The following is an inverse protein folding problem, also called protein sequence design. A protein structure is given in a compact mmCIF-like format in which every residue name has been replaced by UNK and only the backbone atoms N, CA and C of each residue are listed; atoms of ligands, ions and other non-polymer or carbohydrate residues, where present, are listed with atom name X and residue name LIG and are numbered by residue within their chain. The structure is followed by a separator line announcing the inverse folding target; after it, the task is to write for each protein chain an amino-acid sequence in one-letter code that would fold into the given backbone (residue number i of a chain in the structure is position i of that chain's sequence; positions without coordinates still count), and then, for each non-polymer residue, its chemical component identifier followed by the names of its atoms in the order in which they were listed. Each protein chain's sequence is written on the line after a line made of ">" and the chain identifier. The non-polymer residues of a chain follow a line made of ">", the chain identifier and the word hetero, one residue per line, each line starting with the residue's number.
data_IF_797413927763
#
_entry.id   IF_797413927763
#
_cell.length_a   1.000
_cell.length_b   1.000
_cell.length_c   1.000
_cell.angle_alpha   90.00
_cell.angle_beta   90.00
_cell.angle_gamma   90.00
#
_symmetry.space_group_name_H-M   'P 1'
#
loop_
_entity.id
_entity.type
_entity.pdbx_description
1 polymer ?
#
# COMPACT_ATOMS: atom_id res chain seq x y z
N UNK A 1 -10.39 140.58 -45.11
CA UNK A 1 -9.37 141.35 -43.90
C UNK A 1 -8.48 140.58 -43.57
N UNK A 2 -7.46 140.28 -43.76
CA UNK A 2 -5.97 140.25 -43.08
C UNK A 2 -5.87 139.32 -42.00
N UNK A 3 -4.77 138.85 -41.38
CA UNK A 3 -3.37 139.47 -41.58
C UNK A 3 -2.81 138.32 -41.42
N UNK A 4 -1.56 137.90 -41.88
CA UNK A 4 -0.21 136.73 -41.70
C UNK A 4 0.38 137.42 -40.23
N UNK A 5 0.62 136.78 -39.76
CA UNK A 5 2.14 136.03 -39.77
C UNK A 5 2.77 135.23 -39.22
N UNK A 6 3.46 134.51 -39.80
CA UNK A 6 5.14 133.77 -39.83
C UNK A 6 5.41 133.86 -38.62
N UNK A 7 5.52 132.36 -38.34
CA UNK A 7 7.42 132.21 -37.51
C UNK A 7 7.31 130.36 -37.50
N UNK A 8 8.73 130.13 -38.47
CA UNK A 8 9.78 129.47 -38.19
C UNK A 8 10.03 128.71 -36.68
N UNK A 9 10.06 127.27 -36.91
CA UNK A 9 10.71 126.39 -35.63
C UNK A 9 11.27 125.03 -36.09
N UNK A 10 12.31 124.87 -36.16
CA UNK A 10 12.83 124.08 -36.46
C UNK A 10 12.63 122.35 -36.09
N UNK A 11 12.95 121.13 -37.11
CA UNK A 11 12.90 120.32 -36.46
C UNK A 11 14.00 120.10 -35.87
N UNK A 12 13.47 118.50 -34.96
CA UNK A 12 14.66 117.78 -34.58
C UNK A 12 14.70 116.05 -34.72
N UNK A 13 15.77 115.93 -35.37
CA UNK A 13 16.06 114.28 -36.16
C UNK A 13 15.86 113.42 -35.43
N UNK A 14 15.01 112.21 -35.90
CA UNK A 14 14.68 110.91 -35.17
C UNK A 14 15.47 110.12 -35.36
N UNK A 15 16.42 109.55 -34.52
CA UNK A 15 17.57 108.82 -35.29
C UNK A 15 17.13 107.57 -35.01
N UNK A 16 16.47 106.67 -36.04
CA UNK A 16 16.48 105.23 -36.12
C UNK A 16 17.17 104.52 -35.51
N UNK A 17 16.81 103.94 -34.11
CA UNK A 17 17.25 102.53 -33.73
C UNK A 17 17.41 101.63 -35.01
N UNK A 18 18.51 100.96 -35.18
CA UNK A 18 18.03 99.87 -36.40
C UNK A 18 17.71 98.52 -35.18
N UNK A 19 16.08 98.25 -35.20
CA UNK A 19 15.71 97.06 -34.30
C UNK A 19 16.78 95.96 -35.36
N UNK A 20 16.95 94.91 -34.19
CA UNK A 20 17.93 93.81 -34.19
C UNK A 20 17.18 92.77 -35.13
N UNK A 21 15.82 92.85 -35.10
CA UNK A 21 15.10 92.68 -36.02
C UNK A 21 14.74 92.71 -37.81
N UNK A 22 15.49 93.81 -37.88
CA UNK A 22 15.75 94.38 -39.76
C UNK A 22 17.10 93.64 -39.79
N UNK A 23 18.11 92.99 -39.37
CA UNK A 23 18.56 91.99 -39.27
C UNK A 23 18.20 91.16 -40.67
N UNK A 24 18.47 90.46 -42.16
CA UNK A 24 17.84 90.01 -42.42
C UNK A 24 18.29 88.02 -42.28
N UNK A 25 19.21 88.09 -41.69
CA UNK A 25 19.50 87.17 -41.41
C UNK A 25 19.32 86.58 -39.81
N UNK A 26 18.88 87.47 -38.89
CA UNK A 26 18.52 86.97 -37.30
C UNK A 26 16.98 87.00 -37.80
N UNK A 27 16.41 87.48 -38.78
CA UNK A 27 15.08 86.83 -39.10
C UNK A 27 14.50 85.47 -39.48
N UNK A 28 15.54 85.31 -40.51
CA UNK A 28 15.96 83.85 -41.13
C UNK A 28 16.51 82.41 -39.85
N UNK A 29 17.09 82.91 -38.89
CA UNK A 29 17.29 82.24 -37.38
C UNK A 29 16.21 82.09 -36.80
N UNK A 30 15.39 83.33 -36.44
CA UNK A 30 14.31 83.45 -36.22
C UNK A 30 12.53 82.75 -36.77
N UNK A 31 12.73 82.35 -38.33
CA UNK A 31 12.17 81.62 -38.79
C UNK A 31 12.15 79.62 -38.67
N UNK A 32 13.71 79.91 -38.70
CA UNK A 32 14.10 78.28 -38.82
C UNK A 32 13.70 78.12 -37.21
N UNK A 33 14.53 78.50 -35.92
CA UNK A 33 13.86 78.28 -34.66
C UNK A 33 12.51 78.19 -34.26
N UNK A 34 11.70 79.15 -34.93
CA UNK A 34 10.17 78.61 -34.98
C UNK A 34 9.92 78.00 -35.96
N UNK A 35 10.02 77.35 -36.98
CA UNK A 35 9.86 76.39 -37.60
C UNK A 35 9.99 74.94 -36.78
N UNK A 36 11.33 75.15 -36.22
CA UNK A 36 11.66 73.86 -35.37
C UNK A 36 10.77 73.56 -33.85
N UNK A 37 10.36 74.69 -33.36
CA UNK A 37 9.56 74.71 -32.49
C UNK A 37 8.12 74.51 -32.37
N UNK A 38 7.44 75.02 -33.90
CA UNK A 38 6.39 74.26 -34.26
C UNK A 38 6.06 73.37 -34.83
N UNK A 39 7.53 73.00 -35.65
CA UNK A 39 7.81 71.49 -35.84
C UNK A 39 7.39 70.54 -34.69
N UNK A 40 8.45 70.52 -33.49
CA UNK A 40 8.59 70.39 -31.91
C UNK A 40 7.14 70.14 -31.56
N UNK A 41 6.29 71.34 -31.63
CA UNK A 41 5.24 71.05 -30.96
C UNK A 41 3.85 70.66 -31.58
N UNK A 42 3.87 70.28 -32.83
CA UNK A 42 3.09 69.49 -33.85
C UNK A 42 3.64 67.97 -33.99
N UNK A 43 4.80 67.71 -33.78
CA UNK A 43 5.06 66.47 -33.08
C UNK A 43 4.79 65.86 -31.54
N UNK A 44 4.80 66.96 -31.07
CA UNK A 44 4.69 66.55 -29.46
C UNK A 44 3.17 66.27 -29.19
N UNK A 45 2.34 67.37 -29.71
CA UNK A 45 0.96 67.89 -29.55
C UNK A 45 0.19 66.94 -30.71
N UNK A 46 0.13 66.95 -31.85
CA UNK A 46 -1.08 66.43 -32.92
C UNK A 46 -0.01 64.72 -33.42
N UNK A 47 0.90 63.82 -32.39
CA UNK A 47 1.19 62.98 -32.69
C UNK A 47 -0.52 62.24 -33.22
N UNK A 48 -0.50 61.38 -33.89
CA UNK A 48 -1.58 60.13 -33.71
C UNK A 48 -1.46 59.49 -33.14
N UNK A 49 -1.85 58.54 -31.82
CA UNK A 49 -1.63 57.46 -30.99
C UNK A 49 -0.84 56.41 -32.09
N UNK A 50 0.44 56.15 -31.53
CA UNK A 50 1.33 55.10 -32.76
C UNK A 50 0.28 53.96 -32.01
N UNK A 51 0.40 52.85 -32.68
CA UNK A 51 -0.04 51.60 -31.90
C UNK A 51 1.28 50.57 -32.36
N UNK A 52 1.13 49.71 -31.63
CA UNK A 52 2.00 48.47 -30.98
C UNK A 52 1.40 47.17 -31.04
N UNK A 53 2.28 46.00 -31.42
CA UNK A 53 1.58 44.71 -31.57
C UNK A 53 2.20 44.25 -30.81
N UNK A 54 1.91 43.64 -29.33
CA UNK A 54 2.55 42.50 -28.59
C UNK A 54 2.20 40.87 -28.63
N UNK A 55 2.79 40.45 -29.52
CA UNK A 55 2.67 38.74 -29.55
C UNK A 55 3.39 38.05 -28.74
N UNK A 56 2.22 36.60 -28.41
CA UNK A 56 2.62 35.84 -27.70
C UNK A 56 2.27 36.06 -25.91
N UNK A 57 1.80 36.93 -25.87
CA UNK A 57 1.32 37.17 -24.51
C UNK A 57 0.29 35.66 -23.85
N UNK A 58 0.68 35.07 -22.71
CA UNK A 58 0.06 33.98 -22.47
C UNK A 58 -1.27 34.51 -21.32
N UNK A 59 -2.23 33.46 -21.57
CA UNK A 59 -3.03 33.92 -20.51
C UNK A 59 -2.74 33.02 -19.13
N UNK A 60 -3.04 33.87 -18.24
CA UNK A 60 -2.97 33.43 -16.88
C UNK A 60 -3.98 33.68 -16.27
N UNK A 61 -4.16 31.63 -15.98
CA UNK A 61 -5.57 31.29 -15.33
C UNK A 61 -5.62 31.30 -14.09
N UNK A 62 -4.45 31.67 -13.33
CA UNK A 62 -3.90 31.62 -11.62
C UNK A 62 -4.43 33.44 -11.12
N UNK A 63 -4.51 34.07 -12.52
CA UNK A 63 -5.00 35.33 -11.66
C UNK A 63 -6.32 35.69 -11.39
N UNK A 64 -6.59 36.38 -10.31
CA UNK A 64 -8.00 36.55 -9.53
C UNK A 64 -8.52 35.54 -9.61
N UNK A 65 -8.31 34.38 -8.83
CA UNK A 65 -8.27 33.20 -8.87
C UNK A 65 -9.64 32.77 -7.55
N UNK A 66 -9.39 33.58 -6.51
CA UNK A 66 -10.50 33.61 -5.55
C UNK A 66 -12.54 33.87 -6.39
N UNK A 67 -12.48 34.33 -7.21
CA UNK A 67 -14.00 34.34 -7.66
C UNK A 67 -14.55 33.11 -7.78
N UNK A 68 -13.71 31.97 -8.49
CA UNK A 68 -13.72 30.57 -8.56
C UNK A 68 -13.34 30.13 -7.14
N UNK A 69 -12.84 29.76 -6.89
CA UNK A 69 -11.88 29.02 -5.51
C UNK A 69 -13.06 29.49 -4.07
N UNK A 70 -13.28 30.61 -4.15
CA UNK A 70 -14.51 30.35 -2.66
C UNK A 70 -15.84 29.60 -2.87
N UNK A 71 -15.56 29.38 -3.81
CA UNK A 71 -17.12 28.44 -3.86
C UNK A 71 -16.60 27.00 -4.29
N UNK A 72 -15.61 26.37 -3.39
CA UNK A 72 -14.54 25.42 -4.21
C UNK A 72 -14.67 24.68 -5.11
N UNK A 73 -14.77 25.67 -6.07
CA UNK A 73 -14.37 24.93 -7.78
C UNK A 73 -12.80 25.30 -7.88
N UNK A 74 -12.16 24.34 -8.84
CA UNK A 74 -11.46 24.15 -9.22
C UNK A 74 -11.22 24.07 -10.80
N UNK A 75 -9.95 24.67 -11.54
CA UNK A 75 -9.89 24.52 -13.00
C UNK A 75 -9.32 22.77 -13.50
N UNK A 76 -10.53 21.94 -13.86
CA UNK A 76 -9.76 20.83 -13.98
C UNK A 76 -9.39 20.56 -15.42
N UNK A 77 -9.72 21.62 -16.48
CA UNK A 77 -9.18 21.40 -17.90
C UNK A 77 -9.01 23.35 -18.39
N UNK A 78 -8.22 23.56 -18.69
CA UNK A 78 -7.97 24.93 -20.05
C UNK A 78 -6.55 24.72 -20.56
N UNK A 79 -6.98 24.94 -21.65
CA UNK A 79 -6.00 24.93 -22.90
C UNK A 79 -4.75 25.99 -22.57
N UNK A 80 -3.94 25.65 -23.02
CA UNK A 80 -2.66 27.04 -23.13
C UNK A 80 -2.63 27.85 -24.29
N UNK A 81 -3.21 29.33 -24.05
CA UNK A 81 -3.49 30.06 -24.89
C UNK A 81 -2.68 31.28 -24.93
N UNK A 82 -2.21 31.63 -25.55
CA UNK A 82 -1.37 32.46 -26.10
C UNK A 82 -2.39 33.68 -27.00
N UNK A 83 -2.18 35.46 -26.32
CA UNK A 83 -3.15 36.60 -27.13
C UNK A 83 -1.86 37.13 -27.74
N UNK A 84 -2.11 38.03 -28.86
CA UNK A 84 -1.62 39.11 -29.68
C UNK A 84 -2.38 40.64 -28.61
N UNK A 85 -1.60 41.13 -28.48
CA UNK A 85 -2.01 42.70 -27.80
C UNK A 85 -1.73 43.76 -28.29
N UNK A 86 -2.95 44.88 -28.83
CA UNK A 86 -3.01 45.98 -29.40
C UNK A 86 -2.71 47.34 -28.48
N UNK A 87 -1.54 47.34 -28.21
CA UNK A 87 -1.52 48.83 -27.51
C UNK A 87 -1.33 49.86 -28.41
N UNK A 88 -2.35 50.79 -28.03
CA UNK A 88 -2.45 52.08 -28.39
C UNK A 88 -1.66 53.59 -27.45
N UNK A 89 -0.99 54.46 -27.96
CA UNK A 89 -0.91 55.24 -26.88
C UNK A 89 0.27 56.33 -27.25
N UNK A 90 1.33 56.95 -26.82
CA UNK A 90 2.36 58.13 -26.85
C UNK A 90 2.97 57.05 -27.36
N UNK A 91 3.72 57.14 -28.24
CA UNK A 91 4.96 55.91 -29.02
C UNK A 91 5.93 55.87 -27.83
N UNK A 92 6.73 56.96 -27.00
CA UNK A 92 7.43 57.18 -26.34
C UNK A 92 7.17 56.24 -24.94
N UNK A 93 6.12 56.36 -24.55
CA UNK A 93 4.99 55.47 -23.56
C UNK A 93 4.94 53.88 -23.70
N UNK A 94 4.39 53.66 -25.21
CA UNK A 94 4.23 52.05 -25.46
C UNK A 94 5.89 51.46 -25.89
N UNK A 95 6.32 52.53 -26.47
CA UNK A 95 7.99 51.60 -26.89
C UNK A 95 8.19 50.77 -26.43
N UNK A 96 8.68 51.12 -24.85
CA UNK A 96 9.25 50.30 -24.31
C UNK A 96 8.63 48.88 -23.54
N UNK A 97 7.27 48.97 -23.68
CA UNK A 97 6.29 48.00 -23.64
C UNK A 97 6.72 46.45 -23.51
N UNK A 98 6.47 45.61 -23.02
CA UNK A 98 7.18 43.59 -23.74
C UNK A 98 5.53 43.21 -23.09
N UNK A 99 5.31 41.81 -23.29
CA UNK A 99 4.67 41.01 -22.55
C UNK A 99 4.45 40.97 -21.18
N UNK A 100 5.59 40.93 -20.64
CA UNK A 100 5.91 40.89 -19.13
C UNK A 100 5.07 42.28 -18.22
N UNK A 101 4.51 43.47 -19.29
CA UNK A 101 4.22 44.23 -18.71
C UNK A 101 1.89 44.29 -18.53
N UNK A 102 2.05 43.00 -18.79
CA UNK A 102 0.56 42.65 -18.78
C UNK A 102 0.72 41.64 -18.71
N UNK A 103 -0.71 41.11 -17.75
CA UNK A 103 -1.24 40.06 -17.65
C UNK A 103 -2.72 40.18 -18.22
N UNK A 104 -3.20 39.14 -18.91
CA UNK A 104 -3.92 38.71 -19.73
C UNK A 104 -4.64 37.58 -18.76
N UNK A 105 -5.73 37.41 -18.60
CA UNK A 105 -6.76 36.56 -17.47
C UNK A 105 -8.18 36.35 -18.21
N UNK A 106 -8.78 35.16 -17.74
CA UNK A 106 -10.40 35.18 -18.14
C UNK A 106 -10.89 36.02 -17.26
N UNK A 107 -12.22 36.44 -17.41
CA UNK A 107 -12.89 36.81 -16.79
C UNK A 107 -13.91 35.73 -15.91
N UNK A 108 -13.66 35.73 -14.41
CA UNK A 108 -14.02 34.59 -13.91
C UNK A 108 -15.52 35.10 -13.38
N UNK A 109 -15.97 36.54 -13.24
CA UNK A 109 -16.97 36.35 -12.49
C UNK A 109 -18.32 36.10 -13.05
N UNK A 110 -18.61 35.15 -13.87
CA UNK A 110 -19.39 34.27 -14.61
C UNK A 110 -19.73 32.99 -14.05
N UNK A 111 -18.18 32.94 -13.45
CA UNK A 111 -18.46 31.06 -12.92
C UNK A 111 -19.14 30.71 -11.72
N UNK A 112 -19.88 30.11 -11.06
CA UNK A 112 -21.05 30.07 -10.75
C UNK A 112 -21.46 28.41 -10.01
N UNK A 113 -20.60 27.90 -11.20
CA UNK A 113 -21.49 26.31 -11.31
C UNK A 113 -20.06 25.28 -11.49
N UNK A 114 -20.02 24.05 -11.49
CA UNK A 114 -19.17 23.33 -12.52
C UNK A 114 -19.58 22.92 -13.97
N UNK A 115 -18.78 22.67 -14.51
CA UNK A 115 -18.72 22.28 -16.39
C UNK A 115 -17.99 23.13 -16.83
N UNK A 116 -18.07 23.25 -18.08
CA UNK A 116 -17.67 23.55 -19.25
C UNK A 116 -17.95 24.99 -19.39
N UNK A 117 -17.27 26.16 -19.34
CA UNK A 117 -17.57 27.73 -19.58
C UNK A 117 -16.50 28.72 -20.47
N UNK A 118 -17.00 29.32 -21.68
CA UNK A 118 -16.33 29.93 -22.44
C UNK A 118 -16.51 31.51 -21.92
N UNK A 119 -15.26 31.66 -21.61
CA UNK A 119 -14.86 32.98 -20.75
C UNK A 119 -13.96 33.82 -21.55
N UNK A 120 -14.66 35.38 -21.23
CA UNK A 120 -13.83 36.81 -21.96
C UNK A 120 -12.64 37.10 -21.40
N UNK A 121 -11.39 37.15 -22.16
CA UNK A 121 -10.01 37.33 -21.74
C UNK A 121 -10.08 38.72 -21.49
N UNK A 122 -10.01 39.15 -20.33
CA UNK A 122 -9.08 40.56 -19.81
C UNK A 122 -7.72 40.69 -20.20
N UNK A 123 -7.42 42.03 -20.54
CA UNK A 123 -5.96 42.64 -19.97
C UNK A 123 -5.94 43.15 -19.12
N UNK A 124 -4.63 43.76 -18.50
CA UNK A 124 -4.59 44.20 -17.40
C UNK A 124 -3.15 44.85 -17.31
N UNK A 125 -2.42 46.02 -16.95
CA UNK A 125 -1.32 46.07 -16.92
C UNK A 125 -0.55 45.90 -15.32
N UNK A 126 0.74 45.66 -15.43
CA UNK A 126 0.86 44.63 -13.97
C UNK A 126 1.29 45.73 -13.20
N UNK A 127 1.56 47.05 -13.38
CA UNK A 127 2.27 48.44 -12.66
C UNK A 127 0.56 49.19 -12.75
N UNK A 128 -0.26 49.11 -13.47
CA UNK A 128 -1.42 49.54 -13.82
C UNK A 128 -1.22 50.07 -15.63
N UNK A 129 -2.24 50.94 -16.16
CA UNK A 129 -1.60 51.44 -17.48
C UNK A 129 -1.53 53.01 -17.03
N UNK A 130 -0.40 53.34 -17.97
CA UNK A 130 0.21 54.29 -17.94
C UNK A 130 -1.10 55.74 -18.78
N UNK A 131 -1.52 56.76 -18.10
CA UNK A 131 -2.33 57.62 -18.36
C UNK A 131 -1.74 57.52 -19.97
N UNK A 132 -3.12 57.60 -20.87
CA UNK A 132 -3.32 57.63 -22.29
C UNK A 132 -3.04 56.31 -23.21
N UNK A 133 -2.64 55.06 -22.44
CA UNK A 133 -2.70 54.12 -22.99
C UNK A 133 -3.78 53.23 -23.18
N UNK A 134 -4.22 52.81 -24.22
CA UNK A 134 -4.77 51.91 -24.19
C UNK A 134 -4.62 50.51 -24.58
N UNK A 135 -4.83 49.36 -24.14
CA UNK A 135 -4.59 47.80 -24.89
C UNK A 135 -6.08 47.12 -24.79
N UNK A 136 -6.01 46.41 -25.83
CA UNK A 136 -6.88 45.31 -26.29
C UNK A 136 -6.55 44.19 -26.92
N UNK A 137 -7.31 42.98 -26.81
CA UNK A 137 -7.17 41.93 -27.61
C UNK A 137 -6.62 41.85 -29.33
N UNK A 138 -6.02 41.49 -29.84
CA UNK A 138 -5.86 41.74 -31.62
C UNK A 138 -6.59 40.36 -31.93
N UNK A 139 -7.31 40.27 -33.29
CA UNK A 139 -7.62 39.35 -33.61
C UNK A 139 -9.27 38.51 -33.27
N UNK A 140 -9.92 39.33 -32.56
CA UNK A 140 -11.13 38.38 -32.35
C UNK A 140 -10.79 37.35 -31.67
N UNK A 141 -10.34 36.69 -31.15
CA UNK A 141 -10.13 35.34 -30.05
C UNK A 141 -9.54 35.93 -28.67
N UNK A 142 -10.85 36.60 -28.20
CA UNK A 142 -10.95 37.08 -26.92
C UNK A 142 -11.44 36.13 -26.15
N UNK A 143 -11.81 34.96 -26.27
CA UNK A 143 -12.31 33.89 -25.24
C UNK A 143 -12.03 32.58 -25.19
N UNK A 144 -12.18 31.80 -23.96
CA UNK A 144 -10.92 30.64 -23.61
C UNK A 144 -12.37 29.65 -22.97
N UNK A 145 -12.49 27.69 -23.55
CA UNK A 145 -13.01 27.20 -22.79
C UNK A 145 -12.08 26.47 -21.87
N UNK A 146 -12.69 26.93 -20.22
CA UNK A 146 -12.19 25.97 -19.25
C UNK A 146 -13.30 25.08 -18.76
N UNK A 147 -13.21 24.26 -18.14
CA UNK A 147 -13.59 23.28 -17.52
C UNK A 147 -13.55 23.42 -15.52
N UNK A 148 -14.78 23.46 -14.92
CA UNK A 148 -14.99 24.08 -13.74
C UNK A 148 -14.97 22.61 -13.15
N UNK A 149 -14.79 22.39 -11.49
CA UNK A 149 -15.30 21.33 -11.14
C UNK A 149 -14.81 21.38 -9.27
N UNK A 150 -15.84 20.75 -8.86
CA UNK A 150 -15.07 20.23 -7.21
C UNK A 150 -14.11 19.00 -7.07
N UNK A 151 -13.02 19.65 -6.90
CA UNK A 151 -12.43 18.63 -6.68
C UNK A 151 -11.94 17.68 -5.67
N UNK A 152 -12.57 16.20 -5.89
CA UNK A 152 -12.70 15.45 -4.23
C UNK A 152 -11.50 14.29 -4.86
N UNK A 153 -11.21 13.72 -2.90
CA UNK A 153 -10.91 12.07 -3.07
C UNK A 153 -11.95 11.43 -2.75
N UNK A 154 -11.50 10.42 -3.33
CA UNK A 154 -12.97 9.36 -2.97
C UNK A 154 -11.92 7.83 -2.68
N UNK A 155 -12.12 6.96 -1.38
CA UNK A 155 -11.14 5.89 -1.96
C UNK A 155 -12.51 4.56 -2.11
N UNK A 156 -11.95 3.75 -3.33
CA UNK A 156 -12.76 2.78 -3.08
C UNK A 156 -12.52 1.12 -3.28
N UNK A 157 -13.23 0.23 -2.31
CA UNK A 157 -12.70 -1.07 -2.58
C UNK A 157 -12.49 -1.92 -3.42
N UNK A 158 -11.09 -2.92 -3.94
CA UNK A 158 -10.56 -3.45 -4.90
C UNK A 158 -11.51 -4.66 -4.97
N UNK A 159 -12.27 -5.30 -5.63
CA UNK A 159 -12.71 -6.64 -5.99
C UNK A 159 -12.55 -7.61 -7.10
N UNK A 160 -11.51 -8.18 -6.55
CA UNK A 160 -11.23 -9.34 -7.40
C UNK A 160 -12.23 -10.21 -8.30
N UNK A 161 -12.17 -10.39 -9.59
CA UNK A 161 -13.05 -10.96 -10.25
C UNK A 161 -11.94 -12.92 -11.32
N UNK A 162 -12.12 -13.69 -10.89
CA UNK A 162 -11.68 -14.44 -11.41
C UNK A 162 -12.45 -15.94 -12.54
N UNK A 163 -13.69 -15.41 -12.96
CA UNK A 163 -14.57 -15.84 -13.63
C UNK A 163 -13.73 -16.62 -15.12
N UNK A 164 -12.37 -16.04 -15.70
CA UNK A 164 -12.05 -16.90 -16.76
C UNK A 164 -10.46 -17.67 -16.43
N UNK A 165 -10.83 -17.70 -15.10
CA UNK A 165 -9.56 -18.79 -14.65
C UNK A 165 -9.55 -20.43 -14.59
N UNK A 166 -8.92 -21.34 -15.23
CA UNK A 166 -9.35 -22.67 -15.24
C UNK A 166 -8.11 -23.25 -14.52
N UNK A 167 -8.70 -24.10 -13.78
CA UNK A 167 -8.02 -24.68 -12.40
C UNK A 167 -7.72 -26.17 -12.82
N UNK A 168 -6.37 -26.78 -12.82
CA UNK A 168 -5.91 -27.93 -13.27
C UNK A 168 -6.71 -29.10 -12.31
N UNK A 169 -7.02 -30.31 -13.07
CA UNK A 169 -7.33 -31.44 -12.23
C UNK A 169 -6.27 -32.14 -10.96
N UNK A 170 -7.02 -31.98 -9.73
CA UNK A 170 -6.65 -32.18 -8.51
C UNK A 170 -6.38 -30.49 -7.56
N UNK A 171 -6.25 -29.57 -8.67
CA UNK A 171 -6.12 -28.18 -7.78
C UNK A 171 -7.41 -27.69 -7.33
N UNK A 172 -7.43 -26.60 -6.49
CA UNK A 172 -7.81 -25.85 -5.89
C UNK A 172 -7.56 -24.15 -6.28
N UNK A 173 -8.35 -22.96 -6.30
CA UNK A 173 -8.26 -21.82 -6.25
C UNK A 173 -8.58 -21.71 -4.64
N UNK A 174 -7.89 -21.51 -3.70
CA UNK A 174 -8.28 -21.43 -2.09
C UNK A 174 -8.03 -19.87 -2.04
N UNK A 175 -7.77 -18.94 -2.76
CA UNK A 175 -8.01 -17.79 -2.77
C UNK A 175 -7.72 -16.85 -3.26
N UNK A 176 -7.61 -15.45 -3.13
CA UNK A 176 -7.28 -14.09 -3.85
C UNK A 176 -6.50 -13.22 -2.93
N UNK A 177 -5.16 -12.50 -2.83
CA UNK A 177 -4.53 -11.73 -2.05
C UNK A 177 -4.72 -10.75 -3.01
N UNK A 178 -4.60 -9.23 -2.29
CA UNK A 178 -4.29 -7.61 -2.92
C UNK A 178 -3.13 -7.46 -2.43
N UNK A 179 -2.64 -6.46 -3.38
CA UNK A 179 -1.43 -6.00 -3.18
C UNK A 179 -1.62 -4.31 -2.55
N UNK A 180 -2.97 -4.24 -2.44
CA UNK A 180 -4.07 -3.03 -1.83
C UNK A 180 -5.41 -3.31 -1.62
N UNK A 181 -6.41 -3.49 -0.91
CA UNK A 181 -7.21 -3.58 -0.79
C UNK A 181 -8.60 -2.47 -1.40
N UNK A 182 -7.89 -1.44 -1.56
CA UNK A 182 -8.72 0.15 -2.47
C UNK A 182 -7.32 0.85 -2.96
N UNK A 183 -8.23 1.62 -3.38
CA UNK A 183 -7.79 2.82 -4.68
C UNK A 183 -8.09 3.77 -4.11
N UNK A 184 -7.70 5.16 -4.56
CA UNK A 184 -7.82 6.50 -4.25
C UNK A 184 -7.88 7.33 -5.46
N UNK A 185 -9.10 7.82 -5.59
CA UNK A 185 -9.55 8.82 -6.34
C UNK A 185 -9.31 9.91 -6.60
N UNK A 186 -8.81 10.85 -7.46
CA UNK A 186 -8.65 12.19 -7.29
C UNK A 186 -8.88 12.87 -8.53
N UNK A 187 -10.16 13.77 -8.30
CA UNK A 187 -10.74 14.89 -9.68
C UNK A 187 -11.86 15.20 -9.45
N UNK A 188 -12.13 15.46 -10.80
CA UNK A 188 -13.44 15.80 -11.03
C UNK A 188 -14.83 15.48 -10.03
N UNK A 189 -15.66 15.53 -9.29
CA UNK A 189 -16.85 14.60 -8.13
C UNK A 189 -17.68 14.36 -9.28
N UNK A 190 -18.09 15.59 -10.32
CA UNK A 190 -18.98 14.61 -11.27
C UNK A 190 -18.60 13.36 -11.86
N UNK A 191 -17.25 13.15 -12.29
CA UNK A 191 -16.66 11.96 -12.54
C UNK A 191 -16.43 11.33 -11.58
N UNK A 192 -16.49 11.76 -10.38
CA UNK A 192 -16.54 10.32 -9.17
C UNK A 192 -17.52 9.78 -8.45
N UNK A 193 -17.77 10.44 -8.49
CA UNK A 193 -19.52 10.46 -8.14
C UNK A 193 -20.38 9.11 -8.94
N UNK A 194 -20.02 9.00 -10.12
CA UNK A 194 -20.05 7.54 -11.19
C UNK A 194 -19.90 6.70 -10.31
N UNK A 195 -18.91 6.96 -10.04
CA UNK A 195 -17.75 5.31 -9.75
C UNK A 195 -18.78 5.21 -8.21
N UNK A 196 -18.94 3.21 -8.18
CA UNK A 196 -19.16 2.97 -7.36
C UNK A 196 -18.49 1.41 -7.10
N UNK A 197 -18.34 0.71 -7.68
CA UNK A 197 -17.12 -0.56 -7.60
C UNK A 197 -15.81 0.01 -8.59
N UNK A 198 -14.62 -0.82 -7.97
CA UNK A 198 -13.38 -0.86 -8.63
C UNK A 198 -13.42 -2.59 -8.64
N UNK A 199 -13.16 -2.76 -9.88
CA UNK A 199 -12.88 -4.45 -10.21
C UNK A 199 -11.47 -5.03 -10.53
N UNK A 200 -10.81 -5.78 -10.24
CA UNK A 200 -9.58 -6.08 -11.00
C UNK A 200 -10.06 -7.40 -11.60
N UNK A 201 -10.20 -7.67 -12.87
CA UNK A 201 -10.59 -8.75 -13.31
C UNK A 201 -9.15 -9.99 -14.19
N UNK A 202 -8.92 -10.76 -13.28
CA UNK A 202 -8.40 -11.28 -13.20
C UNK A 202 -8.32 -12.82 -14.64
N UNK A 203 -7.39 -12.52 -15.39
CA UNK A 203 -7.36 -13.37 -16.41
C UNK A 203 -5.88 -14.23 -16.47
N UNK A 204 -6.04 -15.89 -16.50
CA UNK A 204 -4.72 -16.35 -17.20
C UNK A 204 -4.88 -17.25 -17.98
N UNK A 205 -4.03 -17.51 -19.34
CA UNK A 205 -3.80 -18.39 -20.02
C UNK A 205 -3.63 -19.63 -19.97
N UNK A 206 -4.23 -20.76 -19.89
CA UNK A 206 -4.11 -22.06 -19.32
C UNK A 206 -4.16 -22.51 -18.34
N UNK A 207 -4.10 -23.82 -17.69
CA UNK A 207 -4.55 -24.46 -16.34
C UNK A 207 -3.93 -24.17 -15.40
N UNK A 208 -4.25 -23.54 -14.57
CA UNK A 208 -3.17 -23.49 -12.84
C UNK A 208 -3.08 -25.00 -12.15
N UNK A 209 -1.67 -25.00 -11.83
CA UNK A 209 -1.52 -26.01 -11.11
C UNK A 209 -0.32 -25.28 -9.78
N UNK A 210 -0.33 -24.17 -9.67
CA UNK A 210 0.52 -23.57 -8.55
C UNK A 210 -0.12 -22.22 -8.48
N UNK A 211 0.56 -21.76 -7.49
CA UNK A 211 0.50 -19.74 -6.54
C UNK A 211 0.85 -18.93 -7.69
N UNK A 212 0.19 -17.99 -8.22
CA UNK A 212 0.36 -17.24 -9.69
C UNK A 212 0.26 -15.45 -8.67
N UNK A 213 1.60 -14.60 -9.06
CA UNK A 213 0.55 -13.12 -8.86
C UNK A 213 0.84 -12.46 -9.86
N UNK A 214 -0.23 -11.72 -10.49
CA UNK A 214 -0.48 -11.14 -11.74
C UNK A 214 -0.79 -9.66 -11.55
N UNK A 215 -0.18 -8.99 -12.15
CA UNK A 215 -0.57 -7.34 -12.14
C UNK A 215 -1.74 -7.14 -13.30
N UNK A 216 -2.86 -6.20 -12.21
CA UNK A 216 -4.31 -6.60 -13.25
C UNK A 216 -4.69 -5.36 -13.35
N UNK A 217 -5.30 -4.60 -13.84
CA UNK A 217 -5.35 -3.48 -14.43
C UNK A 217 -6.55 -3.30 -14.05
N UNK A 218 -7.24 -1.99 -13.17
CA UNK A 218 -8.46 -1.94 -12.35
C UNK A 218 -8.90 -1.13 -13.40
N UNK A 219 -10.71 -1.68 -13.07
CA UNK A 219 -11.75 -1.14 -14.11
C UNK A 219 -12.45 -0.55 -12.93
N UNK A 220 -13.41 0.60 -13.24
CA UNK A 220 -14.26 1.58 -12.14
C UNK A 220 -15.85 0.83 -12.90
N UNK A 221 -16.65 0.82 -12.39
CA UNK A 221 -18.29 0.94 -12.61
C UNK A 221 -19.31 1.59 -11.92
N UNK A 222 -19.94 2.22 -12.72
CA UNK A 222 -21.29 2.34 -11.99
C UNK A 222 -22.10 1.58 -11.37
N UNK A 223 -23.22 2.37 -10.54
CA UNK A 223 -24.07 1.16 -10.39
C UNK A 223 -25.22 0.50 -11.12
N UNK A 224 -25.04 0.85 -12.44
CA UNK A 224 -25.70 0.01 -13.64
C UNK A 224 -24.64 -1.01 -13.55
N UNK A 225 -23.37 -1.09 -13.67
CA UNK A 225 -23.11 -1.74 -14.46
C UNK A 225 -21.48 -0.94 -15.78
N UNK A 226 -21.66 -0.18 -15.95
CA UNK A 226 -21.32 0.16 -17.19
C UNK A 226 -20.01 1.11 -16.44
N UNK A 227 -18.86 0.69 -17.44
CA UNK A 227 -17.48 0.79 -17.12
C UNK A 227 -17.61 2.39 -17.03
N UNK A 228 -16.57 2.78 -16.09
CA UNK A 228 -16.25 4.54 -16.38
C UNK A 228 -14.79 5.39 -16.78
N UNK A 229 -14.61 5.86 -17.80
CA UNK A 229 -13.72 6.12 -18.08
C UNK A 229 -13.61 7.81 -17.56
N UNK A 230 -12.48 7.78 -17.24
CA UNK A 230 -12.03 9.10 -16.63
C UNK A 230 -11.24 9.96 -17.83
N UNK A 231 -11.70 10.89 -17.74
CA UNK A 231 -11.31 12.24 -18.57
C UNK A 231 -10.26 13.23 -18.05
N UNK A 232 -10.32 13.41 -16.76
CA UNK A 232 -9.85 13.99 -15.92
C UNK A 232 -9.13 13.52 -14.27
N UNK A 233 -10.15 12.48 -13.74
CA UNK A 233 -9.56 11.72 -12.82
C UNK A 233 -8.46 11.33 -13.07
N UNK A 234 -7.52 11.42 -11.84
CA UNK A 234 -6.19 10.68 -11.71
C UNK A 234 -6.52 9.73 -10.98
N UNK A 235 -5.83 8.46 -10.72
CA UNK A 235 -5.96 7.20 -10.13
C UNK A 235 -4.58 7.20 -9.94
N UNK A 236 -4.11 7.13 -7.68
CA UNK A 236 -2.96 6.44 -7.30
C UNK A 236 -2.34 5.36 -7.80
N UNK A 237 -2.88 4.27 -8.20
CA UNK A 237 -2.58 3.23 -9.34
C UNK A 237 -3.60 2.77 -10.26
N UNK A 238 -3.07 2.69 -11.42
CA UNK A 238 -4.08 2.20 -12.33
C UNK A 238 -3.57 0.33 -12.75
N UNK A 239 -3.01 0.08 -11.64
CA UNK A 239 -2.79 -1.66 -11.64
C UNK A 239 -2.63 -1.95 -10.71
N UNK A 240 -3.49 -3.44 -9.38
CA UNK A 240 -2.90 -3.82 -8.41
C UNK A 240 -2.23 -5.54 -8.64
N UNK A 241 -1.10 -5.79 -7.76
CA UNK A 241 -1.11 -7.05 -7.54
C UNK A 241 -2.16 -8.01 -7.36
N UNK A 242 -2.44 -9.31 -8.03
CA UNK A 242 -3.16 -10.36 -7.52
C UNK A 242 -2.22 -11.82 -7.45
N UNK A 243 -2.39 -11.98 -5.96
CA UNK A 243 -2.28 -13.64 -6.29
C UNK A 243 -3.28 -14.20 -5.70
N UNK A 244 -2.63 -15.37 -7.17
CA UNK A 244 -4.12 -16.53 -7.00
C UNK A 244 -3.53 -17.53 -6.08
N UNK A 245 -4.09 -17.95 -4.49
CA UNK A 245 -3.48 -19.02 -4.40
C UNK A 245 -4.19 -20.20 -4.24
N UNK A 246 -3.65 -21.34 -5.41
CA UNK A 246 -3.67 -22.03 -5.90
C UNK A 246 -3.00 -23.45 -5.16
N UNK A 247 -4.10 -24.36 -5.15
CA UNK A 247 -3.57 -25.41 -3.54
C UNK A 247 -3.86 -26.49 -4.53
N UNK A 248 -2.54 -27.53 -4.12
CA UNK A 248 -3.11 -28.92 -4.46
C UNK A 248 -3.97 -29.87 -3.74
N UNK A 249 -4.73 -30.26 -4.07
CA UNK A 249 -5.48 -31.19 -2.99
C UNK A 249 -5.14 -32.59 -3.07
N UNK A 250 -4.97 -33.26 -1.91
CA UNK A 250 -4.61 -34.67 -0.99
C UNK A 250 -5.55 -35.00 -0.54
N UNK A 251 -6.16 -36.61 -0.66
CA UNK A 251 -6.35 -37.11 0.59
C UNK A 251 -5.32 -37.53 1.43
N UNK A 252 -4.74 -37.63 2.60
CA UNK A 252 -3.71 -38.46 3.48
C UNK A 252 -4.15 -38.94 4.78
N UNK A 253 -3.64 -40.26 4.87
CA UNK A 253 -3.90 -41.10 6.02
C UNK A 253 -3.56 -40.41 7.26
N UNK A 254 -4.62 -40.60 8.29
CA UNK A 254 -3.57 -40.26 9.47
C UNK A 254 -3.30 -40.84 10.48
N UNK A 255 -2.40 -40.33 11.38
CA UNK A 255 -1.44 -41.12 12.35
C UNK A 255 -1.60 -40.48 13.97
N UNK A 256 -1.06 -41.46 14.83
CA UNK A 256 -0.82 -40.65 15.97
C UNK A 256 0.52 -41.11 16.77
N UNK A 257 1.37 -39.99 17.03
CA UNK A 257 2.32 -39.75 17.51
C UNK A 257 2.11 -40.45 19.03
N UNK A 258 3.47 -41.23 19.35
CA UNK A 258 3.28 -41.45 21.20
C UNK A 258 4.53 -40.86 21.38
N UNK A 259 4.38 -39.90 22.57
CA UNK A 259 5.65 -39.74 23.48
C UNK A 259 5.59 -40.04 24.84
N UNK A 260 6.39 -40.40 24.99
CA UNK A 260 7.00 -40.68 26.43
C UNK A 260 7.11 -42.50 26.99
N UNK A 261 7.11 -42.45 25.41
CA UNK A 261 7.65 -44.26 25.24
C UNK A 261 8.95 -44.61 25.48
N UNK A 262 8.97 -46.23 25.76
CA UNK A 262 10.51 -46.08 26.21
C UNK A 262 11.17 -46.52 25.02
N UNK A 263 12.51 -46.79 25.34
CA UNK A 263 13.42 -47.08 24.20
C UNK A 263 13.29 -48.40 23.51
N UNK A 264 13.24 -48.07 22.27
CA UNK A 264 12.51 -49.45 21.23
C UNK A 264 11.75 -49.63 21.37
N UNK A 265 10.37 -49.00 21.83
CA UNK A 265 8.97 -48.85 21.48
C UNK A 265 8.68 -49.28 20.68
N UNK A 266 8.11 -50.60 20.31
CA UNK A 266 7.01 -51.34 19.18
C UNK A 266 5.33 -50.59 19.45
N UNK A 267 5.18 -49.44 18.50
CA UNK A 267 3.84 -49.00 18.65
C UNK A 267 2.80 -49.76 17.90
N UNK A 268 3.22 -51.41 17.61
CA UNK A 268 2.13 -51.97 17.22
C UNK A 268 1.57 -52.45 17.66
N UNK A 269 1.88 -52.46 19.03
CA UNK A 269 1.23 -53.26 20.67
C UNK A 269 0.09 -52.72 21.01
N UNK A 270 -0.08 -51.09 20.49
CA UNK A 270 -1.14 -49.94 20.52
C UNK A 270 -1.84 -50.42 19.02
N UNK A 271 -3.25 -50.97 19.17
CA UNK A 271 -3.94 -50.97 18.05
C UNK A 271 -5.20 -50.39 18.29
N UNK A 272 -5.32 -49.15 17.12
CA UNK A 272 -6.10 -48.06 17.43
C UNK A 272 -7.40 -47.97 16.32
N UNK A 273 -8.14 -46.95 16.67
CA UNK A 273 -9.36 -47.20 15.63
C UNK A 273 -9.67 -45.64 15.94
N UNK A 274 -9.70 -44.86 14.34
CA UNK A 274 -9.98 -42.91 14.03
C UNK A 274 -11.14 -42.97 13.93
N UNK A 275 -11.69 -42.21 14.28
CA UNK A 275 -13.40 -41.48 13.55
C UNK A 275 -13.31 -41.58 12.26
N UNK A 276 -12.15 -41.09 11.89
CA UNK A 276 -11.73 -40.53 10.67
C UNK A 276 -10.23 -41.21 10.20
N UNK A 277 -10.09 -42.04 9.48
CA UNK A 277 -9.08 -42.57 8.82
C UNK A 277 -8.08 -41.90 7.90
N UNK A 278 -8.66 -40.88 7.34
CA UNK A 278 -8.02 -40.20 6.27
C UNK A 278 -8.39 -38.75 6.17
N UNK A 279 -7.79 -37.62 5.53
CA UNK A 279 -8.38 -35.96 5.98
C UNK A 279 -8.32 -35.69 4.26
N UNK A 280 -9.07 -35.00 3.75
CA UNK A 280 -8.93 -34.55 2.71
C UNK A 280 -8.18 -32.71 3.06
N UNK A 281 -7.06 -32.70 2.62
CA UNK A 281 -5.96 -31.24 2.34
C UNK A 281 -5.77 -30.23 1.47
N UNK A 282 -5.56 -29.42 1.28
CA UNK A 282 -5.04 -28.51 0.25
C UNK A 282 -3.86 -27.52 1.13
N UNK A 283 -3.04 -27.44 -0.09
CA UNK A 283 -1.89 -26.64 0.40
C UNK A 283 -1.01 -26.36 -0.81
N UNK A 284 0.22 -25.78 -0.77
CA UNK A 284 1.00 -25.77 -1.77
C UNK A 284 1.76 -27.20 -2.31
N UNK A 285 2.04 -27.49 -3.38
CA UNK A 285 2.43 -28.85 -4.25
C UNK A 285 3.56 -29.51 -3.65
N UNK A 286 4.68 -28.17 -3.40
CA UNK A 286 5.65 -28.76 -2.93
C UNK A 286 5.80 -28.85 -1.58
N UNK A 287 4.57 -28.58 -0.61
CA UNK A 287 4.34 -29.16 0.48
C UNK A 287 3.32 -30.47 0.91
N UNK A 288 2.44 -30.41 0.08
CA UNK A 288 1.68 -31.78 -0.27
C UNK A 288 2.42 -32.99 -0.42
N UNK A 289 3.32 -32.69 -1.65
CA UNK A 289 3.89 -33.85 -1.99
C UNK A 289 5.16 -34.72 -1.47
N UNK A 290 5.46 -33.56 -0.01
CA UNK A 290 6.52 -34.21 1.15
C UNK A 290 5.67 -35.32 2.32
N UNK A 291 4.17 -35.23 1.95
CA UNK A 291 3.37 -35.23 2.82
C UNK A 291 2.60 -36.89 2.18
N UNK A 292 3.46 -37.81 3.21
CA UNK A 292 2.83 -39.35 3.23
C UNK A 292 1.60 -39.85 4.37
N UNK A 293 1.95 -38.96 4.94
CA UNK A 293 0.71 -39.27 6.22
C UNK A 293 0.74 -37.92 7.18
N UNK A 294 -0.32 -37.58 7.94
CA UNK A 294 -0.80 -36.48 8.95
C UNK A 294 -0.52 -37.33 10.16
N UNK A 295 -0.18 -36.28 11.01
CA UNK A 295 -0.12 -36.77 12.60
C UNK A 295 -1.16 -35.88 12.75
N UNK A 296 -2.14 -36.43 13.90
CA UNK A 296 -3.21 -35.30 14.59
C UNK A 296 -2.65 -35.04 15.86
N UNK A 297 -2.19 -35.58 16.01
CA UNK A 297 -1.56 -35.25 17.55
C UNK A 297 -0.61 -36.35 18.47
N UNK A 298 -0.71 -35.79 19.77
CA UNK A 298 0.52 -37.20 20.38
C UNK A 298 0.11 -37.03 21.63
N UNK A 299 0.14 -38.80 21.85
CA UNK A 299 -0.54 -39.52 23.45
C UNK A 299 0.53 -40.28 23.99
N UNK A 300 0.33 -39.22 25.38
CA UNK A 300 1.49 -39.54 25.91
C UNK A 300 1.16 -40.52 26.97
N UNK A 301 2.16 -41.83 26.95
CA UNK A 301 2.07 -42.94 27.33
C UNK A 301 2.26 -43.21 28.97
N UNK A 302 2.51 -41.66 29.58
CA UNK A 302 2.88 -41.83 30.77
C UNK A 302 1.11 -41.79 31.47
N UNK A 303 0.74 -41.11 30.79
CA UNK A 303 -0.73 -40.80 31.24
C UNK A 303 -1.98 -41.79 30.62
N UNK A 304 -1.63 -42.65 29.98
CA UNK A 304 -2.05 -43.40 28.86
C UNK A 304 -3.75 -44.61 29.81
N UNK A 305 -5.13 -44.37 29.17
CA UNK A 305 -5.43 -45.07 30.16
C UNK A 305 -5.94 -45.90 28.80
N UNK A 306 -6.52 -47.89 29.16
CA UNK A 306 -6.60 -48.48 28.30
C UNK A 306 -8.25 -48.08 27.93
N UNK A 307 -9.10 -47.83 28.64
CA UNK A 307 -10.79 -47.50 28.47
C UNK A 307 -11.29 -46.00 27.94
N UNK A 308 -9.74 -45.03 27.84
CA UNK A 308 -10.15 -43.79 27.46
C UNK A 308 -10.38 -43.71 25.92
N UNK A 309 -11.59 -43.04 25.31
CA UNK A 309 -11.26 -42.44 23.98
C UNK A 309 -10.57 -40.82 24.09
N UNK A 310 -9.45 -40.59 23.62
CA UNK A 310 -8.63 -39.54 23.08
C UNK A 310 -9.46 -38.76 22.38
N UNK A 311 -10.11 -37.31 22.27
CA UNK A 311 -10.37 -36.48 21.30
C UNK A 311 -8.81 -35.30 21.00
N UNK A 312 -8.54 -35.39 19.75
CA UNK A 312 -7.52 -35.10 19.75
C UNK A 312 -7.85 -33.89 18.52
N UNK A 313 -7.46 -32.88 19.07
CA UNK A 313 -7.63 -31.44 17.59
C UNK A 313 -6.84 -31.45 16.58
N UNK A 314 -6.92 -31.35 15.48
CA UNK A 314 -6.46 -31.19 14.13
C UNK A 314 -5.59 -30.14 13.73
N UNK A 315 -4.02 -30.41 14.05
CA UNK A 315 -3.03 -29.62 13.81
C UNK A 315 -2.58 -29.65 12.93
N UNK A 316 -2.64 -29.06 11.63
CA UNK A 316 -1.70 -28.83 10.13
C UNK A 316 -0.60 -28.09 10.11
N UNK A 317 0.21 -28.48 9.68
CA UNK A 317 1.42 -27.52 8.97
C UNK A 317 0.49 -25.79 8.65
N UNK A 318 1.42 -24.76 8.94
CA UNK A 318 0.71 -23.24 8.26
C UNK A 318 0.27 -22.99 7.30
N UNK A 319 0.79 -23.96 6.53
CA UNK A 319 0.14 -23.76 4.80
C UNK A 319 -0.48 -25.02 4.35
N UNK A 320 -1.26 -25.67 5.15
CA UNK A 320 -1.83 -26.71 4.70
C UNK A 320 -3.36 -26.41 5.36
N UNK A 321 -4.09 -26.63 4.33
CA UNK A 321 -5.77 -26.17 4.86
C UNK A 321 -6.54 -28.01 4.91
N UNK A 322 -7.54 -27.68 5.76
CA UNK A 322 -8.47 -28.67 6.26
C UNK A 322 -9.54 -28.56 4.89
N UNK A 323 -9.82 -29.30 4.07
CA UNK A 323 -11.31 -29.30 3.30
C UNK A 323 -12.13 -29.77 3.84
N UNK A 324 -12.26 -30.89 5.31
CA UNK A 324 -13.52 -31.46 5.94
C UNK A 324 -14.12 -30.58 6.85
N UNK A 325 -15.32 -30.46 6.99
CA UNK A 325 -16.05 -29.48 7.68
C UNK A 325 -15.26 -30.40 9.36
N UNK A 326 -14.62 -30.55 9.58
CA UNK A 326 -14.23 -31.51 11.11
C UNK A 326 -13.11 -30.58 12.03
N UNK A 327 -13.04 -30.55 13.33
CA UNK A 327 -11.25 -29.98 13.89
C UNK A 327 -11.58 -31.01 14.58
N UNK A 328 -11.88 -32.21 15.06
CA UNK A 328 -11.45 -32.86 15.94
C UNK A 328 -10.99 -34.73 15.66
N UNK A 329 -10.51 -35.40 15.75
CA UNK A 329 -10.52 -36.48 15.70
C UNK A 329 -10.90 -37.08 17.00
N UNK A 330 -11.47 -38.75 16.84
CA UNK A 330 -11.25 -39.87 18.21
C UNK A 330 -10.91 -40.49 18.10
N UNK A 331 -10.02 -41.27 18.75
CA UNK A 331 -8.56 -42.71 19.02
C UNK A 331 -9.07 -43.05 19.96
N UNK A 332 -9.58 -44.32 19.75
CA UNK A 332 -9.97 -45.31 20.71
C UNK A 332 -9.41 -46.97 20.03
N UNK A 333 -8.74 -47.05 21.46
CA UNK A 333 -7.62 -48.30 21.58
C UNK A 333 -8.30 -49.66 21.78
N UNK A 334 -7.99 -50.25 21.36
CA UNK A 334 -8.18 -52.12 21.69
C UNK A 334 -7.59 -52.61 22.27
N UNK A 335 -7.90 -52.30 23.23
CA UNK A 335 -7.64 -52.77 25.13
C UNK A 335 -7.99 -54.57 25.24
N UNK A 336 -8.36 -55.08 24.32
CA UNK A 336 -8.78 -56.47 24.48
C UNK A 336 -7.16 -57.49 24.73
N UNK A 337 -6.34 -56.97 24.33
CA UNK A 337 -5.16 -57.53 23.78
C UNK A 337 -4.09 -57.43 25.15
N UNK A 338 -4.18 -55.97 25.86
CA UNK A 338 -3.48 -55.36 26.55
C UNK A 338 -3.63 -55.93 28.28
N UNK A 339 -3.21 -56.24 29.05
CA UNK A 339 -3.11 -56.45 30.38
C UNK A 339 -2.13 -55.33 31.40
N UNK A 340 -2.39 -54.98 32.48
CA UNK A 340 -1.48 -54.16 33.48
C UNK A 340 -1.11 -55.53 34.36
N UNK A 341 0.47 -55.12 35.13
CA UNK A 341 0.83 -55.46 35.99
C UNK A 341 1.71 -54.60 36.92
N UNK A 342 1.50 -54.64 38.41
CA UNK A 342 1.74 -53.62 38.92
C UNK A 342 3.26 -54.51 39.66
N UNK A 343 3.94 -53.76 40.01
CA UNK A 343 5.21 -54.73 40.29
C UNK A 343 5.84 -53.61 40.96
N UNK A 344 6.82 -54.09 42.09
CA UNK A 344 8.07 -53.41 42.74
C UNK A 344 9.17 -53.46 42.05
N UNK A 345 10.03 -52.45 42.10
CA UNK A 345 11.06 -52.70 41.37
C UNK A 345 12.22 -52.48 42.52
N UNK A 346 13.25 -53.13 42.62
CA UNK A 346 14.29 -53.09 43.61
C UNK A 346 15.48 -51.91 42.87
N UNK A 347 16.28 -52.01 43.85
CA UNK A 347 17.24 -50.31 43.42
C UNK A 347 18.27 -50.95 42.36
N UNK A 348 18.35 -52.14 42.55
CA UNK A 348 19.46 -53.29 41.64
C UNK A 348 18.78 -53.22 39.97
N UNK A 349 17.68 -52.74 39.60
CA UNK A 349 17.27 -52.59 38.23
C UNK A 349 17.59 -51.09 37.80
N UNK A 350 18.04 -49.83 38.15
CA UNK A 350 18.47 -48.88 37.94
C UNK A 350 19.67 -48.57 36.99
N UNK A 351 19.97 -48.60 36.11
CA UNK A 351 20.98 -48.38 35.22
C UNK A 351 21.11 -46.68 34.60
N UNK A 352 22.26 -45.88 35.26
CA UNK A 352 22.19 -44.51 34.71
C UNK A 352 23.04 -44.65 33.81
N UNK A 353 22.62 -43.62 32.71
CA UNK A 353 23.26 -43.70 31.23
C UNK A 353 23.79 -42.07 31.13
N UNK A 354 24.67 -41.95 30.12
CA UNK A 354 24.96 -40.10 30.30
C UNK A 354 25.57 -38.99 31.46
N UNK A 355 25.87 -39.59 32.50
CA UNK A 355 26.35 -39.62 33.39
C UNK A 355 27.77 -38.89 33.29
N UNK A 356 28.13 -37.28 33.32
CA UNK A 356 29.37 -36.88 32.41
C UNK A 356 30.35 -37.33 34.42
N UNK A 357 31.63 -38.01 33.82
CA UNK A 357 32.57 -38.96 34.39
C UNK A 357 33.09 -37.80 35.66
N UNK A 358 33.12 -36.89 35.96
CA UNK A 358 33.08 -35.87 36.73
C UNK A 358 32.36 -36.04 38.25
N UNK A 359 31.00 -36.70 37.93
CA UNK A 359 29.78 -36.93 38.84
C UNK A 359 30.04 -38.32 39.39
N UNK A 360 29.20 -38.61 40.50
CA UNK A 360 29.12 -40.22 40.99
C UNK A 360 27.34 -39.77 41.43
N UNK A 361 26.33 -40.50 40.89
CA UNK A 361 25.49 -40.54 41.42
C UNK A 361 25.08 -42.22 42.05
N UNK A 362 23.98 -42.33 43.44
CA UNK A 362 24.07 -43.24 44.10
C UNK A 362 22.45 -43.09 44.45
N UNK A 363 21.95 -44.15 44.00
CA UNK A 363 20.51 -44.58 44.22
C UNK A 363 20.24 -44.58 45.90
N UNK A 364 19.13 -43.74 46.17
CA UNK A 364 18.67 -43.88 47.48
C UNK A 364 17.70 -44.41 47.92
N UNK A 365 16.59 -44.53 46.71
CA UNK A 365 15.52 -45.25 46.08
C UNK A 365 15.88 -46.73 46.98
N UNK A 366 15.75 -47.48 47.57
CA UNK A 366 15.48 -48.87 48.04
C UNK A 366 14.84 -49.74 46.69
N UNK A 367 13.49 -49.37 46.53
CA UNK A 367 12.54 -50.02 46.03
C UNK A 367 11.91 -49.05 45.43
N UNK A 368 11.27 -48.74 43.80
CA UNK A 368 10.28 -48.17 43.01
C UNK A 368 9.08 -48.90 42.93
N UNK A 369 7.95 -48.37 44.30
CA UNK A 369 6.69 -49.07 44.23
C UNK A 369 5.58 -48.65 43.59
N UNK A 370 4.58 -49.76 43.26
CA UNK A 370 3.29 -49.68 42.56
C UNK A 370 3.64 -49.19 41.33
N UNK A 371 4.55 -50.14 40.34
CA UNK A 371 4.79 -49.58 39.35
C UNK A 371 4.18 -50.11 38.10
N UNK A 372 3.35 -49.07 37.33
CA UNK A 372 2.60 -50.17 36.77
C UNK A 372 3.00 -50.23 35.12
N UNK A 373 2.86 -51.66 34.32
CA UNK A 373 3.51 -51.48 33.80
C UNK A 373 2.27 -52.71 32.21
N UNK A 374 2.61 -51.51 31.51
CA UNK A 374 0.94 -52.45 30.59
C UNK A 374 2.16 -53.39 28.90
N UNK A 375 1.17 -54.02 28.47
CA UNK A 375 1.92 -55.18 27.43
C UNK A 375 1.05 -55.95 27.23
N UNK A 376 1.41 -56.67 26.17
CA UNK A 376 0.72 -58.19 25.60
C UNK A 376 0.01 -58.84 26.71
N UNK A 377 -1.01 -59.46 26.71
CA UNK A 377 -1.19 -60.63 28.06
C UNK A 377 -0.20 -61.40 28.42
N UNK A 378 0.12 -62.64 27.35
CA UNK A 378 1.08 -63.22 27.98
C UNK A 378 2.63 -63.47 28.13
N UNK A 379 2.90 -61.71 27.87
CA UNK A 379 4.07 -60.77 28.10
C UNK A 379 4.00 -60.36 29.78
N UNK A 380 3.27 -59.99 29.83
CA UNK A 380 2.41 -59.52 31.08
C UNK A 380 2.88 -60.77 32.25
N UNK A 381 2.09 -62.07 32.14
CA UNK A 381 2.05 -63.08 33.00
C UNK A 381 3.64 -63.41 33.17
N UNK A 382 4.10 -63.42 32.52
CA UNK A 382 5.96 -64.23 32.45
C UNK A 382 6.92 -63.00 33.14
N UNK A 383 6.65 -61.81 33.11
CA UNK A 383 6.75 -60.62 34.21
C UNK A 383 7.59 -60.87 35.08
N UNK A 384 9.10 -60.36 35.67
CA UNK A 384 8.97 -60.46 36.59
C UNK A 384 10.17 -58.82 36.70
N UNK A 385 10.03 -58.23 38.21
CA UNK A 385 10.88 -57.55 38.03
C UNK A 385 12.43 -56.86 37.85
N UNK A 386 12.91 -58.10 37.46
CA UNK A 386 14.43 -58.28 37.19
C UNK A 386 14.69 -57.73 35.85
N UNK A 387 13.44 -58.43 35.23
CA UNK A 387 13.57 -58.24 33.79
C UNK A 387 13.44 -56.61 33.40
N UNK A 388 12.84 -55.45 34.41
CA UNK A 388 12.62 -54.20 34.02
C UNK A 388 13.56 -53.27 34.02
N UNK A 389 14.27 -52.71 32.81
CA UNK A 389 15.37 -51.61 33.30
C UNK A 389 14.96 -50.29 34.37
N UNK A 390 15.24 -49.82 34.98
CA UNK A 390 15.03 -48.28 35.35
C UNK A 390 15.65 -47.33 34.58
N UNK A 391 15.81 -46.64 33.83
CA UNK A 391 16.80 -45.75 33.17
C UNK A 391 16.63 -44.58 33.71
N UNK A 392 18.05 -43.76 34.34
CA UNK A 392 18.04 -42.70 34.39
C UNK A 392 19.34 -42.01 33.29
N UNK A 393 19.02 -40.80 32.36
CA UNK A 393 18.88 -40.04 31.69
C UNK A 393 19.92 -38.88 32.45
N UNK A 394 21.13 -39.24 32.19
CA UNK A 394 21.97 -37.31 32.90
C UNK A 394 21.01 -36.62 31.78
N UNK A 395 21.32 -36.60 30.48
CA UNK A 395 20.59 -35.67 29.47
C UNK A 395 19.78 -35.07 29.74
N UNK A 396 18.40 -35.71 30.55
CA UNK A 396 17.54 -35.44 30.45
C UNK A 396 17.07 -34.42 32.05
N UNK A 397 18.00 -34.03 32.60
CA UNK A 397 18.06 -33.19 33.77
C UNK A 397 19.33 -32.30 34.18
N UNK A 398 19.14 -30.91 35.11
CA UNK A 398 20.32 -30.39 35.30
C UNK A 398 21.01 -31.29 36.43
N UNK A 399 22.17 -31.95 36.18
CA UNK A 399 23.28 -32.37 37.13
C UNK A 399 23.64 -31.56 38.15
N UNK A 400 23.23 -31.64 39.32
CA UNK A 400 23.31 -30.74 40.38
C UNK A 400 23.99 -31.49 41.60
N UNK A 401 24.59 -31.28 42.52
CA UNK A 401 25.18 -31.75 43.61
C UNK A 401 24.93 -31.60 44.70
N UNK A 402 24.46 -32.85 45.15
CA UNK A 402 23.32 -33.29 46.48
C UNK A 402 22.33 -34.10 46.30
N UNK A 403 21.04 -34.17 46.95
CA UNK A 403 19.64 -35.33 46.80
C UNK A 403 18.94 -34.50 45.70
N UNK A 404 18.67 -35.24 44.99
CA UNK A 404 17.43 -34.80 43.71
C UNK A 404 16.87 -36.13 43.43
N UNK A 405 15.23 -35.65 43.53
CA UNK A 405 14.41 -36.42 42.60
C UNK A 405 14.45 -36.33 41.34
N UNK A 406 14.73 -37.67 40.70
CA UNK A 406 14.91 -37.99 39.31
C UNK A 406 13.73 -38.29 38.20
N UNK A 407 13.59 -38.25 37.55
CA UNK A 407 12.41 -38.91 36.44
C UNK A 407 12.98 -40.08 35.96
N UNK A 408 12.25 -41.54 35.85
CA UNK A 408 12.72 -42.40 35.48
C UNK A 408 12.37 -42.85 34.21
N UNK A 409 12.66 -43.53 33.30
CA UNK A 409 12.09 -43.89 32.38
C UNK A 409 12.72 -45.50 32.80
N UNK A 410 11.10 -46.82 32.20
CA UNK A 410 11.29 -47.64 32.60
C UNK A 410 10.95 -48.46 31.11
N UNK A 411 11.17 -49.98 30.89
CA UNK A 411 11.87 -50.82 29.89
C UNK A 411 11.69 -52.02 29.76
N UNK A 412 11.76 -52.76 28.84
CA UNK A 412 12.00 -54.24 29.38
C UNK A 412 12.98 -54.48 28.12
N UNK A 413 14.17 -54.76 27.93
CA UNK A 413 15.01 -54.83 27.00
C UNK A 413 14.58 -55.76 25.84
N UNK A 414 14.54 -57.12 26.72
CA UNK A 414 13.97 -58.05 25.55
C UNK A 414 12.46 -58.05 25.54
N UNK A 415 11.79 -56.83 25.14
CA UNK A 415 10.27 -56.83 24.61
C UNK A 415 9.95 -55.63 24.60
N UNK A 416 9.91 -54.37 23.55
CA UNK A 416 9.86 -53.04 23.57
C UNK A 416 8.38 -53.22 22.75
N UNK A 417 7.27 -53.81 23.65
CA UNK A 417 5.83 -54.14 23.65
C UNK A 417 4.95 -53.81 24.94
N UNK A 418 6.07 -53.59 26.05
CA UNK A 418 5.76 -53.32 26.95
C UNK A 418 6.36 -51.72 27.52
N UNK A 419 4.99 -51.03 28.17
CA UNK A 419 5.78 -49.76 28.54
C UNK A 419 5.21 -49.40 30.04
N UNK A 420 5.62 -48.50 30.42
CA UNK A 420 4.97 -47.72 31.89
C UNK A 420 3.90 -47.19 31.59
N UNK A 421 2.49 -46.85 32.98
CA UNK A 421 1.49 -46.38 33.17
C UNK A 421 1.93 -45.25 34.35
N UNK A 422 2.20 -43.78 33.80
CA UNK A 422 2.49 -43.23 35.23
C UNK A 422 3.54 -42.92 34.52
N UNK A 423 3.97 -41.55 35.61
CA UNK A 423 5.71 -41.20 36.08
C UNK A 423 6.04 -41.58 36.86
N UNK A 424 7.55 -41.73 36.88
CA UNK A 424 8.33 -42.28 38.12
C UNK A 424 9.43 -41.65 38.33
N UNK A 425 9.68 -41.19 39.53
CA UNK A 425 10.89 -40.93 40.33
C UNK A 425 11.61 -41.35 41.11
N UNK A 426 12.93 -41.37 41.25
CA UNK A 426 13.63 -41.62 41.81
C UNK A 426 14.93 -40.65 42.61
N UNK A 427 14.72 -41.15 43.81
CA UNK A 427 15.31 -40.37 44.70
C UNK A 427 17.25 -40.45 44.71
N UNK A 428 18.08 -39.51 44.19
CA UNK A 428 19.31 -40.05 43.97
C UNK A 428 20.31 -38.76 44.74
N UNK A 429 21.78 -39.44 44.99
CA UNK A 429 22.69 -38.56 45.59
C UNK A 429 23.26 -37.96 44.44
N UNK A 430 23.91 -37.28 44.19
CA UNK A 430 25.08 -36.80 42.98
C UNK A 430 26.02 -35.72 43.96
N UNK A 431 27.20 -36.43 43.62
CA UNK A 431 28.60 -35.83 44.35
C UNK A 431 29.15 -35.74 43.28
N UNK A 432 30.17 -34.72 42.97
CA UNK A 432 31.89 -34.54 42.48
C UNK A 432 32.69 -35.55 43.00
N UNK A 433 33.71 -36.03 41.81
CA UNK A 433 34.39 -37.04 41.78
C UNK A 433 35.57 -36.21 42.67
#
# INVERSE_FOLDING_TARGET
>A
MSNEPNKSGTKPAIQHSKSILDDRRIRLLLAIVGAIVAWMVVTIVVQPGTTKTIANVPVDFTYDSAAYTSRGLSIVSAPEKYVTLKVSGDGYAIGSLTASDFVVYPDWSGVRDSGEKTLHLQVRGVNGLLNGVTVSIEGGDNSVDVVFDVVEEKTVPITVTTNYLTIADGYILYGTELSKESVTLSGPSTEIDKVTTCTAEVTHNGELTESVTLDTALRFYTNSGSEVEFAYTTLEESSVEVTLQVYKMATLPVSVSFINAPRDFDDSVLTYTLSKKTLNVAGPASQIDKLSTLSVGTIDLSTFSLNKVYEMPIELPSDIRLLDNISTITVSFDSSKLETKTLNLPAACVQVVNLPSTYTLTVETERLMNVTLCGPAGAMEALTPEQVVIEIDADDFAVAIGQQNIACRLYVPSNGKIFALGSYVIQCKIESN
#
